data_IF_565965454436
#
_entry.id   IF_565965454436
#
_cell.length_a   1.000
_cell.length_b   1.000
_cell.length_c   1.000
_cell.angle_alpha   90.00
_cell.angle_beta   90.00
_cell.angle_gamma   90.00
#
_symmetry.space_group_name_H-M   'P 1'
#
loop_
_entity.id
_entity.type
_entity.pdbx_description
1 polymer ?
#
# COMPACT_ATOMS: atom_id res chain seq x y z
N UNK A 1 37.03 -5.33 -4.58
CA UNK A 1 35.77 -5.24 -5.74
C UNK A 1 35.14 -4.50 -4.68
N UNK A 2 34.30 -3.52 -5.38
CA UNK A 2 33.23 -2.91 -4.88
C UNK A 2 31.64 -3.78 -5.29
N UNK A 3 31.04 -3.74 -4.50
CA UNK A 3 29.77 -4.92 -4.89
C UNK A 3 29.13 -4.11 -5.25
N UNK A 4 28.71 -4.74 -6.19
CA UNK A 4 27.29 -3.89 -7.10
C UNK A 4 26.23 -3.67 -6.60
N UNK A 5 25.81 -2.44 -6.04
CA UNK A 5 24.69 -2.12 -5.70
C UNK A 5 23.73 -2.37 -6.74
N UNK A 6 23.16 -4.15 -6.22
CA UNK A 6 22.43 -4.44 -7.45
C UNK A 6 20.39 -3.87 -7.57
N UNK A 7 20.45 -3.13 -8.74
CA UNK A 7 19.03 -2.39 -8.74
C UNK A 7 18.04 -3.71 -8.26
N UNK A 8 16.81 -4.04 -7.47
CA UNK A 8 15.91 -5.06 -7.14
C UNK A 8 14.83 -3.77 -7.60
N UNK A 9 13.95 -4.53 -8.36
CA UNK A 9 12.43 -3.80 -9.22
C UNK A 9 11.45 -4.59 -8.79
N UNK A 10 10.15 -3.97 -8.16
CA UNK A 10 9.38 -4.61 -7.52
C UNK A 10 8.00 -3.57 -8.43
N UNK A 11 7.13 -4.80 -9.08
CA UNK A 11 5.77 -4.27 -9.34
C UNK A 11 4.42 -4.53 -8.56
N UNK A 12 4.18 -3.39 -7.67
CA UNK A 12 3.09 -3.69 -6.66
C UNK A 12 1.46 -3.70 -7.51
N UNK A 13 0.88 -4.09 -7.09
CA UNK A 13 -0.41 -4.24 -7.91
C UNK A 13 -1.47 -4.07 -6.51
N UNK A 14 -2.52 -2.83 -6.51
CA UNK A 14 -3.19 -2.43 -5.04
C UNK A 14 -4.29 -2.74 -5.94
N UNK A 15 -5.23 -3.74 -5.55
CA UNK A 15 -6.46 -4.23 -6.11
C UNK A 15 -7.76 -4.66 -4.98
N UNK A 16 -9.11 -3.90 -5.20
CA UNK A 16 -9.94 -3.92 -4.51
C UNK A 16 -10.58 -5.31 -4.17
N UNK A 17 -10.19 -6.46 -5.23
CA UNK A 17 -10.76 -7.65 -5.40
C UNK A 17 -9.82 -9.25 -4.43
N UNK A 18 -10.68 -10.05 -4.32
CA UNK A 18 -9.88 -10.85 -3.38
C UNK A 18 -9.50 -11.81 -4.91
N UNK A 19 -8.48 -11.89 -5.64
CA UNK A 19 -7.99 -12.82 -6.52
C UNK A 19 -7.52 -14.16 -6.10
N UNK A 20 -6.55 -14.08 -5.14
CA UNK A 20 -5.81 -15.36 -4.45
C UNK A 20 -6.46 -16.13 -3.29
N UNK A 21 -6.59 -17.08 -3.39
CA UNK A 21 -6.52 -18.33 -1.45
C UNK A 21 -6.50 -17.44 -0.56
N UNK A 22 -7.65 -17.62 0.26
CA UNK A 22 -7.37 -16.71 1.78
C UNK A 22 -5.89 -17.50 2.39
N UNK A 23 -5.96 -18.34 1.84
CA UNK A 23 -4.28 -18.68 2.82
C UNK A 23 -3.06 -17.94 2.64
N UNK A 24 -3.41 -16.95 1.78
CA UNK A 24 -1.96 -16.04 1.01
C UNK A 24 -2.11 -15.06 1.82
N UNK A 25 -3.11 -14.41 2.53
CA UNK A 25 -3.34 -13.02 3.20
C UNK A 25 -3.63 -12.08 2.41
N UNK A 26 -3.44 -10.93 2.66
CA UNK A 26 -3.43 -9.76 1.96
C UNK A 26 -2.60 -9.02 0.95
N UNK A 27 -1.83 -9.98 1.37
CA UNK A 27 0.04 -9.61 0.44
C UNK A 27 0.60 -10.62 0.12
N UNK A 28 0.55 -11.00 -1.44
CA UNK A 28 1.42 -11.83 -1.85
C UNK A 28 2.37 -11.12 -2.73
N UNK A 29 3.65 -12.19 -2.98
CA UNK A 29 4.73 -11.85 -3.45
C UNK A 29 4.63 -13.07 -4.50
N UNK A 30 4.77 -12.97 -5.95
CA UNK A 30 5.52 -13.86 -7.05
C UNK A 30 6.72 -13.14 -7.92
N UNK A 31 7.39 -14.69 -8.22
CA UNK A 31 8.48 -14.59 -9.10
C UNK A 31 7.76 -14.33 -10.10
N UNK A 32 8.62 -14.34 -11.67
CA UNK A 32 8.26 -14.60 -12.97
C UNK A 32 9.01 -15.04 -13.49
N UNK A 33 8.74 -15.98 -14.15
CA UNK A 33 9.34 -17.46 -15.04
C UNK A 33 8.83 -17.42 -16.12
N UNK A 34 9.13 -18.21 -16.96
CA UNK A 34 9.01 -18.73 -18.71
C UNK A 34 7.92 -19.61 -18.65
N UNK A 35 7.19 -19.69 -19.15
CA UNK A 35 6.03 -20.66 -19.04
C UNK A 35 6.09 -22.11 -19.66
N UNK A 36 7.40 -22.30 -20.19
CA UNK A 36 7.69 -23.83 -20.78
C UNK A 36 8.50 -24.72 -19.80
N UNK A 37 9.80 -23.95 -19.18
CA UNK A 37 10.68 -24.39 -18.28
C UNK A 37 10.42 -23.94 -16.98
N UNK A 38 9.98 -22.67 -16.69
CA UNK A 38 9.39 -22.48 -15.24
C UNK A 38 11.32 -21.86 -14.99
N UNK A 39 11.60 -21.80 -15.97
CA UNK A 39 13.43 -20.63 -15.47
C UNK A 39 13.05 -19.47 -14.96
N UNK A 40 13.41 -18.95 -14.33
CA UNK A 40 12.76 -17.63 -13.66
C UNK A 40 13.63 -16.38 -14.34
N UNK A 41 12.85 -15.15 -14.60
CA UNK A 41 13.25 -14.33 -15.34
C UNK A 41 14.32 -14.14 -14.59
N UNK A 42 14.47 -13.52 -13.55
CA UNK A 42 15.44 -12.57 -13.00
C UNK A 42 14.97 -13.16 -11.16
N UNK A 43 16.04 -13.43 -10.44
CA UNK A 43 16.16 -13.40 -8.87
C UNK A 43 15.98 -11.28 -8.62
N UNK A 44 15.74 -10.40 -9.34
CA UNK A 44 15.72 -9.04 -8.73
C UNK A 44 14.49 -8.69 -9.18
N UNK A 45 13.27 -9.30 -9.67
CA UNK A 45 11.95 -8.53 -10.14
C UNK A 45 11.25 -9.51 -9.06
N UNK A 46 9.96 -8.66 -8.71
CA UNK A 46 9.08 -9.56 -7.66
C UNK A 46 8.04 -8.65 -7.99
N UNK A 47 6.93 -9.39 -8.35
CA UNK A 47 5.41 -9.06 -8.16
C UNK A 47 4.66 -8.85 -7.39
N UNK A 48 4.24 -8.02 -6.28
CA UNK A 48 3.41 -8.12 -4.91
C UNK A 48 2.02 -7.64 -5.42
N UNK A 49 1.01 -8.33 -4.95
CA UNK A 49 -0.02 -7.75 -5.02
C UNK A 49 -0.98 -7.87 -3.36
N UNK A 50 -1.43 -6.49 -3.18
CA UNK A 50 -1.88 -6.16 -1.78
C UNK A 50 -3.50 -6.11 -2.58
N UNK A 51 -4.18 -6.74 -1.69
CA UNK A 51 -5.52 -7.33 -1.84
C UNK A 51 -6.06 -6.71 -0.62
N UNK A 52 -6.64 -5.25 -0.96
CA UNK A 52 -7.32 -4.79 -0.05
C UNK A 52 -8.86 -5.61 -0.13
N UNK A 53 -9.59 -6.17 -0.49
CA UNK A 53 -10.67 -6.70 -0.42
C UNK A 53 -10.63 -8.08 0.55
N UNK A 54 -9.34 -8.42 1.27
CA UNK A 54 -8.84 -9.27 2.08
C UNK A 54 -9.05 -8.79 3.68
N UNK A 55 -8.19 -7.39 3.73
CA UNK A 55 -8.22 -6.92 4.97
C UNK A 55 -9.79 -6.90 5.94
N UNK A 56 -9.82 -7.52 7.05
CA UNK A 56 -10.86 -8.13 7.88
C UNK A 56 -10.89 -6.52 8.43
N UNK A 57 -11.58 -5.58 8.43
CA UNK A 57 -11.91 -4.28 9.19
C UNK A 57 -12.58 -4.87 10.59
N UNK A 58 -12.72 -5.59 11.10
CA UNK A 58 -13.27 -6.04 12.41
C UNK A 58 -12.60 -6.53 13.45
N UNK A 59 -10.73 -6.74 12.69
CA UNK A 59 -9.81 -7.14 13.26
C UNK A 59 -9.00 -5.64 14.22
N UNK A 60 -9.02 -6.12 15.22
CA UNK A 60 -8.13 -4.98 16.23
C UNK A 60 -7.20 -4.53 16.02
N UNK A 61 -6.66 -3.00 15.79
CA UNK A 61 -5.64 -2.88 15.00
C UNK A 61 -4.34 -3.34 15.73
N UNK A 62 -4.20 -3.30 17.31
CA UNK A 62 -3.08 -3.77 17.89
C UNK A 62 -2.97 -5.43 17.31
N UNK A 63 -3.64 -5.59 16.33
CA UNK A 63 -3.44 -7.42 16.15
C UNK A 63 -3.15 -7.35 14.54
N UNK A 64 -2.86 -6.43 14.11
CA UNK A 64 -2.85 -6.31 12.96
C UNK A 64 -1.51 -6.19 12.25
N UNK A 65 -0.51 -6.90 11.55
CA UNK A 65 0.17 -6.18 11.09
C UNK A 65 0.52 -5.34 10.05
N UNK A 66 1.82 -4.80 9.86
CA UNK A 66 1.94 -3.45 9.13
C UNK A 66 1.45 -3.00 7.43
N UNK A 67 1.09 -4.16 7.32
CA UNK A 67 0.63 -4.15 5.73
C UNK A 67 -0.62 -4.54 5.56
N UNK A 68 -1.54 -5.18 6.70
CA UNK A 68 -3.03 -5.05 6.89
C UNK A 68 -3.38 -3.57 7.13
N UNK A 69 -2.99 -3.09 7.82
CA UNK A 69 -2.91 -1.33 8.37
C UNK A 69 -2.54 -0.57 6.85
N UNK A 70 -1.68 -0.72 6.47
CA UNK A 70 -1.68 -0.31 5.07
C UNK A 70 -2.78 -0.35 4.18
N UNK A 71 -3.10 -1.76 4.25
CA UNK A 71 -4.73 -2.28 3.31
C UNK A 71 -5.98 -1.36 3.97
N UNK A 72 -6.23 -1.68 5.56
CA UNK A 72 -7.05 -0.71 5.72
C UNK A 72 -7.28 0.50 5.47
N UNK A 73 -5.94 1.14 5.34
CA UNK A 73 -5.98 2.98 5.11
C UNK A 73 -6.36 2.92 3.97
N UNK A 74 -5.66 2.21 2.51
CA UNK A 74 -5.78 2.22 1.21
C UNK A 74 -7.66 1.82 1.05
N UNK A 75 -7.84 1.35 1.63
CA UNK A 75 -9.27 0.94 1.52
C UNK A 75 -10.38 1.66 1.98
N UNK A 76 -10.25 2.38 3.14
CA UNK A 76 -11.15 2.83 4.17
C UNK A 76 -11.16 4.34 4.52
N UNK A 77 -10.15 4.98 4.26
CA UNK A 77 -9.68 6.16 4.16
C UNK A 77 -10.67 7.01 3.94
N UNK A 78 -11.41 7.13 2.85
CA UNK A 78 -12.25 7.74 2.70
C UNK A 78 -13.97 7.23 3.19
N UNK A 79 -13.80 6.03 3.97
CA UNK A 79 -15.09 5.41 4.38
C UNK A 79 -15.46 5.84 6.09
N UNK A 80 -16.17 6.89 6.38
CA UNK A 80 -16.79 7.51 7.91
C UNK A 80 -16.91 6.11 8.31
N UNK A 81 -17.45 5.07 8.60
CA UNK A 81 -17.83 4.23 9.30
C UNK A 81 -16.74 3.38 9.70
N UNK A 82 -15.33 3.82 9.36
CA UNK A 82 -14.04 3.40 10.10
C UNK A 82 -12.74 4.52 10.15
N UNK A 83 -13.21 5.56 10.27
CA UNK A 83 -12.73 6.92 10.91
C UNK A 83 -12.19 6.84 11.79
N UNK A 84 -12.60 6.50 12.89
CA UNK A 84 -11.84 6.01 14.26
C UNK A 84 -10.80 4.91 13.58
N UNK A 85 -10.85 3.74 13.60
CA UNK A 85 -9.34 2.82 12.71
C UNK A 85 -8.61 3.49 11.86
N UNK A 86 -9.23 4.20 11.01
CA UNK A 86 -8.50 4.88 10.28
C UNK A 86 -7.49 6.21 10.87
N UNK A 87 -7.67 6.52 11.72
CA UNK A 87 -7.11 7.61 12.69
C UNK A 87 -6.39 6.84 13.12
N UNK A 88 -6.54 6.29 14.12
CA UNK A 88 -5.72 4.95 14.76
C UNK A 88 -4.40 4.75 14.27
N UNK A 89 -4.57 3.77 12.64
CA UNK A 89 -3.34 3.86 12.05
C UNK A 89 -2.70 5.25 11.47
N UNK A 90 -3.66 5.92 11.45
CA UNK A 90 -2.43 7.42 10.78
C UNK A 90 -1.77 7.80 12.38
N UNK A 91 -2.12 7.44 13.48
CA UNK A 91 -1.45 7.74 14.35
C UNK A 91 -0.29 6.75 15.01
N UNK A 92 -0.05 5.70 14.21
CA UNK A 92 0.79 4.67 14.66
C UNK A 92 1.91 4.37 13.57
N UNK A 93 1.43 4.60 12.42
CA UNK A 93 2.65 4.37 11.30
C UNK A 93 3.08 5.34 10.58
N UNK A 94 4.32 5.58 10.65
CA UNK A 94 5.20 6.65 10.29
C UNK A 94 5.23 6.94 8.84
N UNK A 95 5.06 5.87 8.14
CA UNK A 95 5.34 5.80 6.66
C UNK A 95 3.59 6.65 6.06
N UNK A 96 2.61 6.39 7.13
CA UNK A 96 1.42 6.93 6.68
C UNK A 96 1.34 8.51 7.15
N UNK A 97 2.09 8.57 7.65
CA UNK A 97 1.86 9.79 8.77
C UNK A 97 2.39 10.52 7.82
N UNK A 98 3.69 10.37 6.82
CA UNK A 98 4.31 11.16 6.31
C UNK A 98 4.01 11.09 4.84
N UNK A 99 2.76 10.15 4.39
CA UNK A 99 2.18 10.24 2.97
C UNK A 99 1.14 11.38 3.67
N UNK A 100 0.40 11.14 4.57
CA UNK A 100 -1.08 12.44 4.66
C UNK A 100 -0.41 13.93 4.84
N UNK A 101 0.97 14.24 5.55
CA UNK A 101 1.36 15.02 5.71
C UNK A 101 1.81 15.84 4.26
N UNK A 102 2.47 15.12 3.36
CA UNK A 102 2.74 15.57 2.52
C UNK A 102 1.26 15.94 1.45
N UNK A 103 0.41 15.14 1.50
CA UNK A 103 -0.90 15.54 0.89
C UNK A 103 -1.69 16.65 1.31
N UNK A 104 -1.43 16.92 2.47
CA UNK A 104 -1.82 18.34 3.18
C UNK A 104 -1.34 19.26 2.90
N UNK A 105 0.07 19.13 2.53
CA UNK A 105 0.76 20.27 2.16
C UNK A 105 0.50 20.51 0.81
N UNK A 106 0.13 19.56 -0.30
CA UNK A 106 -0.44 19.51 -1.64
C UNK A 106 -1.65 20.54 -1.35
N UNK A 107 -2.63 19.71 -1.07
CA UNK A 107 -3.72 20.15 -1.08
C UNK A 107 -3.65 21.89 -0.60
N UNK A 108 -3.00 22.25 0.55
CA UNK A 108 -2.71 23.63 1.14
C UNK A 108 -2.52 24.90 -0.04
N UNK A 109 -1.43 23.93 -1.21
CA UNK A 109 -0.73 24.80 -1.79
C UNK A 109 -1.92 24.84 -3.16
N UNK A 110 -2.43 24.24 -2.99
CA UNK A 110 -3.65 23.93 -4.16
C UNK A 110 -4.25 25.09 -3.88
N UNK A 111 -4.71 25.08 -2.54
CA UNK A 111 -5.91 26.17 -2.63
C UNK A 111 -5.47 27.61 -2.29
N UNK A 112 -4.65 27.80 -1.90
CA UNK A 112 -4.16 29.15 -1.84
C UNK A 112 -3.69 29.89 -3.09
N UNK A 113 -3.18 28.62 -4.50
CA UNK A 113 -2.89 28.64 -5.64
C UNK A 113 -4.20 29.88 -6.25
N UNK A 114 -5.60 28.43 -5.95
CA UNK A 114 -6.70 29.00 -6.67
C UNK A 114 -7.11 30.40 -5.97
N UNK A 115 -7.07 30.44 -4.67
CA UNK A 115 -7.28 31.77 -4.11
C UNK A 115 -6.47 32.99 -4.91
N UNK A 116 -5.25 32.79 -5.33
CA UNK A 116 -4.09 34.16 -6.05
C UNK A 116 -5.06 33.97 -7.24
N UNK A 117 -6.09 33.30 -7.95
CA UNK A 117 -6.09 33.27 -8.92
C UNK A 117 -7.92 33.91 -9.17
N UNK A 118 -8.58 34.34 -8.00
CA UNK A 118 -9.35 34.97 -8.01
C UNK A 118 -9.91 36.39 -7.28
N UNK A 119 -8.51 36.96 -6.72
CA UNK A 119 -8.08 37.97 -6.18
C UNK A 119 -7.40 38.96 -6.62
#
# INVERSE_FOLDING_TARGET
MPESVGIFYDVISIIESKLFPKAIGCHSIFSVGEQKTGHRLSDRLEFHFLELGKVDPNKPIGGMSQIERLAMYLRYADDENYKDSIQEICGSEEGIIMAENLYRTVTKEEREAAWRNIA
#
